data_IF_790715067532
#
_entry.id   IF_790715067532
#
_cell.length_a   1.000
_cell.length_b   1.000
_cell.length_c   1.000
_cell.angle_alpha   90.00
_cell.angle_beta   90.00
_cell.angle_gamma   90.00
#
_symmetry.space_group_name_H-M   'P 1'
#
loop_
_entity.id
_entity.type
_entity.pdbx_description
1 polymer ?
#
# COMPACT_ATOMS: atom_id res chain seq x y z
N UNK A 1 6.14 30.21 11.56
CA UNK A 1 6.05 29.84 13.09
C UNK A 1 4.80 28.98 12.90
N UNK A 2 4.23 27.96 12.34
CA UNK A 2 3.50 26.79 12.34
C UNK A 2 3.71 25.76 13.27
N UNK A 3 3.53 25.78 14.38
CA UNK A 3 3.40 24.79 15.62
C UNK A 3 3.37 23.67 14.97
N UNK A 4 4.93 22.28 15.05
CA UNK A 4 4.63 21.46 15.10
C UNK A 4 3.32 20.74 16.15
N UNK A 5 2.61 20.31 16.01
CA UNK A 5 1.71 19.63 16.91
C UNK A 5 2.62 18.61 16.72
N UNK A 6 3.00 18.30 18.07
CA UNK A 6 3.86 17.38 18.06
C UNK A 6 3.26 16.42 19.12
N UNK A 7 2.50 15.40 18.43
CA UNK A 7 1.62 14.11 18.98
C UNK A 7 2.97 13.63 19.30
N UNK A 8 3.23 12.90 21.19
CA UNK A 8 4.34 12.55 21.28
C UNK A 8 4.25 11.01 20.61
N UNK A 9 3.13 10.48 20.34
CA UNK A 9 2.95 8.69 19.69
C UNK A 9 2.41 9.20 18.42
N UNK A 10 3.03 8.28 17.39
CA UNK A 10 2.76 8.34 16.01
C UNK A 10 2.22 6.86 15.96
N UNK A 11 1.14 6.27 16.09
CA UNK A 11 0.64 5.07 15.82
C UNK A 11 0.73 4.25 14.93
N UNK A 12 1.27 3.24 15.06
CA UNK A 12 1.23 2.50 13.52
C UNK A 12 0.48 0.98 13.72
N UNK A 13 -0.99 1.39 12.38
CA UNK A 13 -1.51 0.16 12.58
C UNK A 13 -0.86 -1.01 11.48
N UNK A 14 -1.10 -2.30 11.65
CA UNK A 14 -0.57 -3.12 10.56
C UNK A 14 -1.41 -3.63 10.09
N UNK A 15 -1.51 -4.05 8.94
CA UNK A 15 -2.52 -4.38 7.72
C UNK A 15 -1.62 -5.94 6.91
N UNK A 16 -1.90 -7.12 7.27
CA UNK A 16 -0.99 -8.57 7.32
C UNK A 16 -2.33 -9.40 6.28
N UNK A 17 -1.69 -10.13 5.10
CA UNK A 17 -2.50 -10.70 4.18
C UNK A 17 -2.06 -12.11 4.50
N UNK A 18 -2.90 -12.63 5.21
CA UNK A 18 -2.45 -14.70 5.49
C UNK A 18 -1.87 -15.07 4.50
N UNK A 19 -2.02 -14.94 2.97
CA UNK A 19 -2.12 -15.40 1.60
C UNK A 19 -0.52 -15.20 1.43
N UNK A 20 -0.01 -13.88 1.60
CA UNK A 20 1.31 -13.98 1.19
C UNK A 20 2.17 -14.50 1.62
N UNK A 21 3.69 -14.63 1.01
CA UNK A 21 4.57 -15.20 1.54
C UNK A 21 4.64 -16.90 1.21
N UNK A 22 3.84 -17.55 0.73
CA UNK A 22 3.96 -19.00 0.10
C UNK A 22 3.28 -19.68 1.53
N UNK A 23 2.42 -19.09 2.21
CA UNK A 23 1.47 -19.13 3.63
C UNK A 23 2.05 -19.40 4.56
N UNK A 24 3.56 -18.29 4.83
CA UNK A 24 4.07 -18.07 5.90
C UNK A 24 3.08 -16.89 6.72
N UNK A 25 2.26 -15.96 5.74
CA UNK A 25 1.86 -15.23 6.42
C UNK A 25 0.76 -15.73 7.82
N UNK A 26 -0.06 -16.97 7.88
CA UNK A 26 -0.69 -17.50 9.54
C UNK A 26 0.63 -16.95 10.34
N UNK A 27 1.62 -18.03 10.42
CA UNK A 27 2.50 -17.63 11.50
C UNK A 27 2.80 -16.51 11.63
N UNK A 28 3.13 -15.47 11.08
CA UNK A 28 3.58 -13.81 11.12
C UNK A 28 2.33 -13.58 11.87
N UNK A 29 0.91 -13.47 11.16
CA UNK A 29 -0.18 -13.14 11.80
C UNK A 29 0.00 -13.56 13.46
N UNK A 30 0.30 -15.03 14.07
CA UNK A 30 0.10 -15.31 15.03
C UNK A 30 0.91 -14.45 16.09
N UNK A 31 2.27 -14.72 15.59
CA UNK A 31 3.74 -13.74 16.11
C UNK A 31 3.05 -12.79 16.25
N UNK A 32 2.68 -11.75 15.53
CA UNK A 32 1.88 -10.28 15.40
C UNK A 32 0.96 -9.90 16.93
N UNK A 33 0.18 -11.15 16.76
CA UNK A 33 -1.03 -10.77 17.99
C UNK A 33 -0.12 -11.01 19.60
N UNK A 34 0.67 -11.96 19.39
CA UNK A 34 1.61 -12.36 20.83
C UNK A 34 2.17 -11.05 21.13
N UNK A 35 2.97 -10.36 20.16
CA UNK A 35 3.95 -9.62 20.51
C UNK A 35 3.57 -8.21 20.49
N UNK A 36 2.35 -7.73 19.73
CA UNK A 36 1.86 -6.88 19.96
C UNK A 36 0.33 -6.34 20.39
N UNK A 37 0.06 -5.38 20.28
CA UNK A 37 -1.63 -5.15 21.14
C UNK A 37 -2.52 -5.42 19.60
N UNK A 38 -3.79 -6.77 20.22
CA UNK A 38 -4.36 -7.14 18.56
C UNK A 38 -5.37 -6.25 18.26
N UNK A 39 -5.47 -4.89 19.10
CA UNK A 39 -6.17 -3.96 17.72
C UNK A 39 -5.43 -3.05 16.84
N UNK A 40 -4.08 -3.25 17.11
CA UNK A 40 -3.29 -2.75 16.08
C UNK A 40 -3.09 -3.46 14.99
N UNK A 41 -3.55 -4.23 14.77
CA UNK A 41 -3.47 -5.92 13.69
C UNK A 41 -4.38 -6.48 13.19
N UNK A 42 -4.27 -5.93 11.97
CA UNK A 42 -5.25 -6.09 10.80
C UNK A 42 -5.48 -7.51 9.93
N UNK A 43 -6.19 -8.65 9.72
CA UNK A 43 -6.02 -9.28 8.81
C UNK A 43 -6.93 -9.03 7.47
N UNK A 44 -6.39 -8.52 6.11
CA UNK A 44 -6.49 -8.71 4.81
C UNK A 44 -7.66 -9.41 4.40
N UNK A 45 -8.63 -9.99 4.85
CA UNK A 45 -9.11 -10.90 4.10
C UNK A 45 -10.37 -10.16 3.44
N UNK A 46 -11.02 -9.10 3.37
CA UNK A 46 -11.70 -8.30 2.84
C UNK A 46 -11.73 -7.05 2.83
N UNK A 47 -12.69 -6.31 1.52
CA UNK A 47 -12.84 -4.77 1.43
C UNK A 47 -12.72 -4.16 2.81
N UNK A 48 -13.97 -4.71 3.79
CA UNK A 48 -14.66 -4.40 5.24
C UNK A 48 -13.53 -4.06 6.03
N UNK A 49 -12.39 -5.02 6.61
CA UNK A 49 -11.12 -4.37 7.51
C UNK A 49 -10.73 -3.61 6.86
N UNK A 50 -10.19 -2.93 5.88
CA UNK A 50 -10.01 -1.87 5.91
C UNK A 50 -10.75 -0.21 6.29
N UNK A 51 -11.55 -0.63 5.37
CA UNK A 51 -12.96 0.49 6.10
C UNK A 51 -13.18 0.52 6.98
N UNK A 52 -13.34 -1.02 8.29
CA UNK A 52 -13.20 -0.74 9.69
C UNK A 52 -12.34 -0.22 10.40
N UNK A 53 -10.99 -0.52 9.99
CA UNK A 53 -10.13 0.01 10.88
C UNK A 53 -9.67 1.34 10.62
N UNK A 54 -10.06 2.10 9.59
CA UNK A 54 -10.35 3.76 9.30
C UNK A 54 -11.83 4.22 10.06
N UNK A 55 -12.37 3.67 10.14
CA UNK A 55 -13.45 4.53 10.67
C UNK A 55 -13.31 3.96 12.35
N UNK A 56 -12.55 3.33 13.18
CA UNK A 56 -11.65 2.61 14.13
C UNK A 56 -11.11 3.85 14.82
N UNK A 57 -9.85 4.29 13.37
CA UNK A 57 -8.88 5.17 14.03
C UNK A 57 -9.30 6.49 12.86
N UNK A 58 -10.49 6.84 12.82
CA UNK A 58 -10.28 8.33 11.93
C UNK A 58 -10.08 9.59 12.53
N UNK A 59 -10.34 9.23 14.42
CA UNK A 59 -9.94 10.73 15.39
C UNK A 59 -8.31 10.53 15.57
N UNK A 60 -7.66 9.52 15.18
CA UNK A 60 -6.42 9.31 15.72
C UNK A 60 -5.48 10.53 14.62
N UNK A 61 -4.74 12.24 15.07
CA UNK A 61 -4.16 12.50 14.21
C UNK A 61 -2.58 11.82 14.03
N UNK A 62 -1.74 11.70 12.79
CA UNK A 62 -0.85 11.39 12.79
C UNK A 62 -0.24 10.02 12.90
N UNK A 63 -1.57 9.17 12.45
CA UNK A 63 -1.27 7.80 12.08
C UNK A 63 -0.79 6.84 11.21
N UNK A 64 0.02 5.77 11.29
CA UNK A 64 0.68 5.61 10.09
C UNK A 64 0.10 4.18 9.70
N UNK A 65 0.16 2.97 8.39
CA UNK A 65 -0.11 1.89 8.47
C UNK A 65 1.02 1.05 7.84
N UNK A 66 1.68 -0.25 8.37
CA UNK A 66 2.50 -0.69 8.45
C UNK A 66 1.99 -2.16 6.81
N UNK A 67 2.11 -2.69 6.22
CA UNK A 67 1.34 -3.39 4.88
C UNK A 67 2.52 -4.34 5.41
N UNK A 68 2.11 -6.06 5.55
CA UNK A 68 2.55 -6.89 5.61
C UNK A 68 2.20 -7.43 4.52
N UNK A 69 3.44 -7.84 3.11
CA UNK A 69 2.41 -8.29 1.84
C UNK A 69 3.82 -8.03 0.81
N UNK A 70 2.94 -8.64 -0.20
CA UNK A 70 3.96 -7.96 -1.36
C UNK A 70 3.35 -6.91 -2.31
N UNK A 71 3.98 -6.46 -3.72
CA UNK A 71 3.41 -5.33 -4.07
C UNK A 71 2.15 -5.47 -4.63
N UNK A 72 1.28 -7.06 -4.77
CA UNK A 72 -0.04 -6.52 -5.18
C UNK A 72 -0.68 -6.06 -3.77
N UNK A 73 -0.64 -6.96 -2.22
CA UNK A 73 -1.07 -6.14 -0.87
C UNK A 73 -0.71 -5.14 -1.26
N UNK A 74 0.48 -4.80 -1.43
CA UNK A 74 0.39 -3.01 -1.20
C UNK A 74 -0.39 -2.32 -1.97
N UNK A 75 -0.56 -2.38 -3.24
CA UNK A 75 -1.16 -1.75 -4.23
C UNK A 75 -2.78 -1.67 -3.78
N UNK A 76 -3.42 -2.80 -3.34
CA UNK A 76 -4.74 -2.93 -3.20
C UNK A 76 -4.78 -2.03 -1.97
N UNK A 77 -4.19 -1.77 -0.89
CA UNK A 77 -4.25 -1.33 0.40
C UNK A 77 -4.53 -0.23 0.00
N UNK A 78 -3.39 0.61 -1.23
CA UNK A 78 -3.03 1.89 -1.22
C UNK A 78 -4.28 2.23 -2.25
N UNK A 79 -4.76 1.53 -2.89
CA UNK A 79 -6.24 1.79 -3.52
C UNK A 79 -7.31 2.01 -3.18
N UNK A 80 -7.73 1.32 -2.07
CA UNK A 80 -8.69 1.56 -1.02
C UNK A 80 -8.37 2.51 -0.14
N UNK A 81 -7.43 3.04 0.39
CA UNK A 81 -6.95 4.16 0.73
C UNK A 81 -7.18 5.90 0.08
N UNK A 82 -7.09 5.36 -1.15
CA UNK A 82 -7.42 6.88 -2.23
C UNK A 82 -8.77 6.83 -2.27
N UNK A 83 -9.37 6.09 -2.33
CA UNK A 83 -11.09 5.69 -2.28
C UNK A 83 -11.74 6.52 -1.13
N UNK A 84 -11.23 6.08 -0.05
CA UNK A 84 -11.54 6.75 1.31
C UNK A 84 -11.25 8.26 1.67
N UNK A 85 -10.06 8.43 1.57
CA UNK A 85 -9.32 9.63 1.80
C UNK A 85 -9.16 10.48 0.03
N UNK A 86 -10.15 10.98 -0.53
CA UNK A 86 -10.09 11.73 -1.90
C UNK A 86 -9.31 12.99 -1.78
N UNK A 87 -9.07 13.32 -0.80
CA UNK A 87 -8.35 14.67 -0.87
C UNK A 87 -7.04 14.97 -0.35
N UNK A 88 -6.42 13.45 -0.46
CA UNK A 88 -4.98 12.89 -0.51
C UNK A 88 -4.21 13.49 1.27
N UNK A 89 -5.21 13.08 2.24
CA UNK A 89 -5.04 12.77 3.50
C UNK A 89 -4.93 12.00 4.10
N UNK A 90 -4.54 10.37 3.41
CA UNK A 90 -4.30 9.09 3.78
C UNK A 90 -3.33 9.17 4.58
N UNK A 91 -3.36 8.28 5.47
CA UNK A 91 -2.40 8.01 5.71
C UNK A 91 -0.80 7.40 5.38
N UNK A 92 0.20 7.46 6.21
CA UNK A 92 1.30 7.05 5.07
C UNK A 92 1.02 5.97 5.43
N UNK A 93 1.74 5.19 4.59
CA UNK A 93 2.00 3.51 4.13
C UNK A 93 3.67 3.42 4.04
N UNK A 94 3.88 1.97 5.12
CA UNK A 94 5.26 1.32 4.76
C UNK A 94 4.87 0.00 4.65
N UNK A 95 5.53 -0.87 4.00
CA UNK A 95 5.94 -2.08 3.68
C UNK A 95 6.81 -3.14 4.31
N UNK A 96 6.46 -4.14 4.74
CA UNK A 96 6.86 -4.97 5.00
C UNK A 96 6.96 -6.35 4.47
N UNK A 97 8.02 -6.87 3.50
CA UNK A 97 8.35 -7.35 2.61
C UNK A 97 7.74 -8.88 2.96
N UNK A 98 6.51 -9.54 2.13
CA UNK A 98 5.91 -10.44 2.66
C UNK A 98 5.56 -11.42 0.88
N UNK A 99 7.10 -12.17 0.89
CA UNK A 99 6.65 -13.31 -0.14
C UNK A 99 7.36 -12.89 -1.53
N UNK A 100 7.38 -12.86 -2.65
CA UNK A 100 7.70 -12.70 -3.96
C UNK A 100 7.75 -11.24 -4.80
N UNK A 101 8.49 -11.11 -5.73
CA UNK A 101 8.12 -9.41 -5.76
C UNK A 101 7.87 -8.32 -4.58
N UNK A 102 8.61 -7.86 -4.42
CA UNK A 102 9.26 -6.62 -3.44
C UNK A 102 9.50 -5.77 -3.80
N UNK A 103 9.36 -5.42 -5.08
CA UNK A 103 10.21 -4.36 -5.91
C UNK A 103 9.74 -2.51 -4.70
N UNK A 104 8.59 -2.54 -4.86
CA UNK A 104 8.02 -1.36 -4.28
C UNK A 104 9.07 -0.98 -2.76
N UNK A 105 9.08 -2.25 -1.90
CA UNK A 105 9.71 -2.37 -0.70
C UNK A 105 11.11 -2.16 -1.33
N UNK A 106 11.69 -2.56 -2.22
CA UNK A 106 13.32 -2.16 -2.29
C UNK A 106 13.64 -0.73 -3.05
N UNK A 107 12.34 -0.32 -3.50
CA UNK A 107 12.76 0.95 -4.06
C UNK A 107 12.45 2.19 -3.20
N UNK A 108 11.34 1.60 -2.26
CA UNK A 108 11.36 1.94 -1.23
C UNK A 108 12.59 2.05 0.29
N UNK A 109 13.49 1.43 -0.05
CA UNK A 109 14.47 0.87 1.18
C UNK A 109 14.06 0.56 2.11
N UNK A 110 12.71 -0.50 2.66
CA UNK A 110 12.13 -1.02 3.29
C UNK A 110 12.60 -2.70 3.40
N UNK A 111 13.23 -3.16 2.10
CA UNK A 111 14.53 -3.78 2.72
C UNK A 111 13.80 -5.18 1.53
N UNK A 112 14.58 -6.23 1.57
CA UNK A 112 14.11 -7.65 0.84
C UNK A 112 13.48 -8.41 1.03
N UNK A 113 13.05 -8.34 2.24
CA UNK A 113 12.08 -9.88 3.32
C UNK A 113 11.98 -9.35 4.56
N UNK A 114 10.86 -9.78 5.33
CA UNK A 114 10.53 -9.86 6.50
C UNK A 114 11.51 -10.55 7.15
N UNK A 115 12.14 -9.76 8.57
CA UNK A 115 12.74 -10.12 9.48
C UNK A 115 12.21 -10.65 10.49
N UNK A 116 11.61 -11.16 11.38
CA UNK A 116 10.67 -11.22 12.62
C UNK A 116 11.96 -10.76 13.55
N UNK A 117 13.04 -11.13 13.72
CA UNK A 117 13.71 -10.18 14.43
C UNK A 117 13.93 -8.54 14.75
N UNK A 118 14.00 -8.19 13.45
CA UNK A 118 13.82 -6.40 13.39
C UNK A 118 12.03 -6.12 13.47
N UNK A 119 11.19 -7.31 13.90
CA UNK A 119 10.16 -6.32 14.02
C UNK A 119 9.47 -4.91 14.47
N UNK A 120 10.40 -4.75 16.03
CA UNK A 120 10.26 -3.29 16.67
C UNK A 120 11.19 -2.52 16.06
N UNK A 121 11.73 -2.36 15.74
CA UNK A 121 12.80 -1.75 14.89
C UNK A 121 11.98 -0.95 13.59
N UNK A 122 11.74 -2.39 12.84
CA UNK A 122 10.64 -2.10 11.73
C UNK A 122 9.44 -0.70 11.66
N UNK A 123 8.96 -1.47 12.94
CA UNK A 123 7.53 -0.38 13.67
C UNK A 123 8.27 1.06 14.01
N UNK A 124 8.90 1.48 14.64
CA UNK A 124 9.83 2.10 14.61
C UNK A 124 10.31 3.24 13.53
N UNK A 125 11.01 2.48 13.01
CA UNK A 125 11.56 2.84 11.76
C UNK A 125 10.12 3.43 10.64
N UNK A 126 8.72 2.54 11.00
CA UNK A 126 7.47 3.26 10.28
C UNK A 126 7.13 4.43 10.79
N UNK A 127 7.36 4.58 12.37
CA UNK A 127 6.61 5.69 12.88
C UNK A 127 7.22 7.10 12.48
N UNK A 128 8.63 7.35 12.31
CA UNK A 128 9.94 7.42 12.06
C UNK A 128 10.29 7.88 10.48
N UNK A 129 10.16 7.45 9.59
CA UNK A 129 9.84 7.42 8.39
C UNK A 129 10.05 8.94 7.54
N UNK A 130 10.59 8.98 6.39
CA UNK A 130 10.41 10.56 5.73
C UNK A 130 9.22 9.77 4.68
N UNK A 131 8.18 10.51 4.62
CA UNK A 131 7.24 10.22 3.49
C UNK A 131 7.50 10.72 2.32
N UNK A 132 7.38 9.77 1.27
CA UNK A 132 7.70 10.23 -0.16
C UNK A 132 6.56 9.70 -1.06
N UNK A 133 6.14 10.50 -2.02
CA UNK A 133 4.84 10.67 -3.17
C UNK A 133 5.31 9.70 -3.98
N UNK A 134 4.14 8.58 -4.27
CA UNK A 134 4.12 7.66 -5.04
C UNK A 134 3.00 8.06 -6.60
N UNK A 135 3.25 7.78 -7.51
CA UNK A 135 2.47 8.01 -8.73
C UNK A 135 1.48 7.40 -9.20
N UNK A 136 0.40 7.72 -9.75
CA UNK A 136 -0.92 6.54 -9.51
C UNK A 136 -0.99 6.32 -10.86
N UNK A 137 -0.87 5.37 -11.70
CA UNK A 137 -1.14 5.72 -13.69
C UNK A 137 -2.31 4.49 -13.43
N UNK A 138 -3.48 4.94 -14.25
CA UNK A 138 -4.77 3.88 -14.65
C UNK A 138 -4.23 3.83 -16.59
N UNK A 139 -4.35 2.24 -16.43
CA UNK A 139 -4.01 1.89 -18.12
C UNK A 139 -5.71 1.75 -18.34
N UNK A 140 -6.01 1.95 -19.65
CA UNK A 140 -6.92 2.00 -20.15
C UNK A 140 -6.71 0.53 -21.54
N UNK A 141 -7.37 -0.51 -21.46
CA UNK A 141 -7.10 -1.37 -22.64
C UNK A 141 -8.54 -0.99 -23.60
N UNK A 142 -7.58 -1.12 -24.94
CA UNK A 142 -8.87 -0.55 -25.92
C UNK A 142 -8.59 -1.67 -26.70
N UNK A 143 -9.53 -1.81 -27.29
CA UNK A 143 -9.22 -3.20 -28.45
C UNK A 143 -9.29 -2.77 -29.58
N UNK A 144 -8.27 -2.88 -30.97
CA UNK A 144 -8.26 -2.74 -31.84
C UNK A 144 -8.33 -3.25 -33.00
N UNK A 145 -10.12 -3.08 -33.09
CA UNK A 145 -11.12 -3.40 -34.56
C UNK A 145 -10.83 -3.46 -35.66
N UNK A 146 -9.72 -2.38 -35.89
CA UNK A 146 -9.44 -2.23 -37.47
C UNK A 146 -7.92 -2.76 -38.03
N UNK A 147 -7.92 -3.76 -36.66
CA UNK A 147 -6.94 -4.53 -37.96
C UNK A 147 -7.88 -5.35 -38.58
N UNK A 148 -7.90 -5.65 -39.77
CA UNK A 148 -8.56 -6.68 -40.91
C UNK A 148 -7.16 -7.44 -41.01
N UNK A 149 -7.59 -8.82 -40.91
CA UNK A 149 -6.53 -9.82 -41.36
C UNK A 149 -6.33 -10.10 -42.59
N UNK A 150 -6.03 -9.65 -43.48
CA UNK A 150 -5.38 -9.85 -45.15
C UNK A 150 -4.44 -10.90 -45.01
N UNK A 151 -4.64 -11.73 -44.52
CA UNK A 151 -3.75 -13.23 -45.14
C UNK A 151 -2.45 -12.99 -45.69
N UNK A 152 -2.25 -14.27 -44.56
CA UNK A 152 -1.07 -14.84 -44.33
C UNK A 152 0.64 -14.51 -44.18
N UNK A 153 0.40 -13.89 -42.48
CA UNK A 153 2.14 -13.74 -42.20
C UNK A 153 2.03 -13.90 -40.52
N UNK A 154 2.61 -14.52 -39.66
CA UNK A 154 2.76 -14.69 -38.34
C UNK A 154 1.73 -13.43 -37.45
N UNK A 155 0.28 -13.97 -36.73
CA UNK A 155 -0.13 -13.14 -35.85
C UNK A 155 0.51 -12.98 -34.61
N UNK A 156 1.35 -11.33 -35.16
CA UNK A 156 1.28 -10.90 -33.18
C UNK A 156 0.24 -9.73 -33.28
N UNK A 157 -0.83 -10.48 -31.83
CA UNK A 157 -2.05 -9.75 -31.15
C UNK A 157 -1.04 -8.25 -30.85
N UNK A 158 -1.66 -7.21 -31.57
CA UNK A 158 -1.19 -5.70 -31.46
C UNK A 158 -2.81 -5.06 -30.95
N UNK A 159 -2.67 -5.75 -29.93
CA UNK A 159 -3.03 -4.60 -28.60
C UNK A 159 -2.67 -2.96 -28.16
N UNK A 160 -3.41 -2.26 -28.43
CA UNK A 160 -2.95 -0.69 -28.41
C UNK A 160 -3.28 -0.36 -26.92
N UNK A 161 -2.10 0.47 -26.56
CA UNK A 161 -2.53 0.62 -24.76
C UNK A 161 -2.52 2.00 -25.08
N UNK A 162 -3.30 2.64 -23.82
CA UNK A 162 -3.38 4.09 -23.85
C UNK A 162 -3.12 4.06 -22.23
N UNK A 163 -1.91 4.76 -21.82
CA UNK A 163 -1.43 5.11 -20.64
C UNK A 163 -1.77 6.24 -20.38
N UNK A 164 -2.76 6.36 -19.28
CA UNK A 164 -2.97 7.81 -18.82
C UNK A 164 -2.61 8.03 -17.07
N UNK A 165 -2.16 8.91 -16.86
CA UNK A 165 -1.51 9.30 -15.51
C UNK A 165 -3.01 9.93 -14.78
N UNK A 166 -3.29 9.04 -13.41
CA UNK A 166 -4.65 9.33 -12.31
C UNK A 166 -3.86 10.98 -12.15
N UNK A 167 -4.32 11.72 -13.12
CA UNK A 167 -4.78 13.23 -12.89
C UNK A 167 -5.79 13.18 -11.70
N UNK A 168 -5.59 12.88 -10.67
CA UNK A 168 -6.74 13.60 -9.39
C UNK A 168 -6.27 15.14 -9.28
N UNK A 169 -7.86 16.18 -9.28
CA UNK A 169 -7.25 17.68 -9.73
C UNK A 169 -6.11 18.03 -8.40
N UNK A 170 -5.36 18.94 -8.61
CA UNK A 170 -4.01 18.97 -7.67
C UNK A 170 -4.90 20.21 -6.73
N UNK A 171 -4.59 20.09 -5.59
CA UNK A 171 -4.95 21.37 -4.76
C UNK A 171 -4.46 22.17 -4.62
N UNK A 172 -4.56 23.35 -5.07
CA UNK A 172 -3.72 24.76 -5.46
C UNK A 172 -2.70 25.30 -4.02
N UNK A 173 -2.47 24.44 -3.49
CA UNK A 173 -1.28 24.34 -2.29
C UNK A 173 -0.25 22.94 -2.70
N UNK A 174 1.12 23.20 -1.94
CA UNK A 174 1.79 21.93 -1.90
C UNK A 174 1.33 21.35 -0.69
N UNK A 175 0.94 20.34 -0.51
CA UNK A 175 0.41 19.74 0.62
C UNK A 175 1.44 17.84 0.67
N UNK A 176 1.78 17.71 1.31
CA UNK A 176 2.26 16.00 2.11
C UNK A 176 1.64 15.19 1.88
N UNK A 177 1.83 14.00 1.94
CA UNK A 177 1.10 12.86 2.11
C UNK A 177 0.64 12.51 3.40
#
# INVERSE_FOLDING_TARGET
>A
DVESNSYPYTPVLIFINKRSGGQVGEKIYQELLRRLNPRQVFLLENNDTITHALDMYSSLPNMRICVFGSDGTVGWVLSRLAEAYPLRNNPPVSICPLGTGNDLSRVLAWGDKYDPKRLFHTLLQTSQAQVVVLDRWEVHFEKNDEIRIDSMTEQHDKSVFKISRILQPLPDSPKFI
#
